data_IF_091258247996
#
_entry.id   IF_091258247996
#
_cell.length_a   1.000
_cell.length_b   1.000
_cell.length_c   1.000
_cell.angle_alpha   90.00
_cell.angle_beta   90.00
_cell.angle_gamma   90.00
#
_symmetry.space_group_name_H-M   'P 1'
#
loop_
_entity.id
_entity.type
_entity.pdbx_description
1 polymer ?
#
# COMPACT_ATOMS: atom_id res chain seq x y z
N UNK A 1 6.68 5.47 13.62
CA UNK A 1 7.92 5.22 12.83
C UNK A 1 7.81 4.77 11.45
N UNK A 2 6.67 4.32 10.66
CA UNK A 2 6.21 3.93 8.94
C UNK A 2 7.57 5.73 8.48
N UNK A 3 6.51 6.42 8.53
CA UNK A 3 6.56 7.96 8.19
C UNK A 3 8.19 7.96 8.23
N UNK A 4 8.47 7.89 9.43
CA UNK A 4 10.46 8.44 9.53
C UNK A 4 11.05 7.35 8.45
N UNK A 5 10.70 6.40 8.61
CA UNK A 5 11.70 5.25 7.79
C UNK A 5 11.21 5.62 6.45
N UNK A 6 10.17 6.00 6.00
CA UNK A 6 9.82 6.73 4.25
C UNK A 6 10.60 8.00 4.04
N UNK A 7 10.94 8.95 5.61
CA UNK A 7 11.06 9.99 5.14
C UNK A 7 12.48 9.72 4.82
N UNK A 8 13.57 8.52 5.73
CA UNK A 8 14.60 8.70 5.80
C UNK A 8 15.27 8.46 4.59
N UNK A 9 14.16 7.57 3.87
CA UNK A 9 14.60 6.64 2.49
C UNK A 9 14.30 8.36 1.58
N UNK A 10 13.32 9.04 1.16
CA UNK A 10 13.08 9.89 0.16
C UNK A 10 14.40 11.16 0.49
N UNK A 11 14.54 11.16 1.83
CA UNK A 11 15.78 12.38 1.64
C UNK A 11 17.26 11.73 1.32
N UNK A 12 17.34 10.53 1.76
CA UNK A 12 18.65 9.68 1.27
C UNK A 12 19.10 9.48 -0.56
N UNK A 13 17.79 9.60 -0.83
CA UNK A 13 17.85 9.31 -2.54
C UNK A 13 17.34 10.24 -3.11
N UNK A 14 16.66 11.29 -2.83
CA UNK A 14 16.49 12.58 -3.62
C UNK A 14 16.80 13.16 -4.22
N UNK A 15 18.65 13.23 -4.08
CA UNK A 15 19.46 13.83 -4.91
C UNK A 15 19.67 12.89 -6.19
N UNK A 16 19.15 11.53 -6.46
CA UNK A 16 19.81 10.45 -7.54
C UNK A 16 18.21 10.24 -8.36
N UNK A 17 17.99 11.19 -8.48
CA UNK A 17 16.46 11.28 -9.11
C UNK A 17 16.34 10.32 -10.84
N UNK A 18 17.67 10.36 -11.20
CA UNK A 18 18.06 9.37 -12.69
C UNK A 18 18.31 8.31 -12.73
N UNK A 19 18.56 7.46 -11.01
CA UNK A 19 18.77 6.12 -10.59
C UNK A 19 17.91 5.45 -10.19
N UNK A 20 17.16 4.76 -10.30
CA UNK A 20 15.55 3.78 -9.08
C UNK A 20 16.56 2.97 -8.30
N UNK A 21 18.04 2.27 -9.29
CA UNK A 21 18.78 1.50 -8.44
C UNK A 21 19.08 1.44 -7.05
N UNK A 22 18.83 3.30 -6.69
CA UNK A 22 19.45 3.82 -5.37
C UNK A 22 18.63 3.39 -4.58
N UNK A 23 17.28 2.41 -4.60
CA UNK A 23 16.69 2.14 -3.80
C UNK A 23 17.08 1.56 -3.15
N UNK A 24 17.46 0.36 -4.31
CA UNK A 24 18.16 -1.09 -3.21
C UNK A 24 19.09 -0.96 -1.78
N UNK A 25 19.57 -0.19 -1.76
CA UNK A 25 20.33 0.13 -0.52
C UNK A 25 19.91 0.80 0.46
N UNK A 26 18.37 0.67 0.69
CA UNK A 26 17.22 0.48 1.71
C UNK A 26 16.41 -0.82 1.52
N UNK A 27 16.74 -1.70 0.92
CA UNK A 27 16.43 -3.04 0.96
C UNK A 27 15.75 -3.29 2.85
N UNK A 28 16.73 -3.17 3.19
CA UNK A 28 16.32 -3.73 4.73
C UNK A 28 15.08 -2.66 5.50
N UNK A 29 15.26 -1.26 4.98
CA UNK A 29 14.11 -0.07 5.67
C UNK A 29 12.82 -0.78 4.92
N UNK A 30 12.66 -1.09 3.89
CA UNK A 30 11.60 -1.26 2.69
C UNK A 30 10.85 -2.87 3.54
N UNK A 31 11.96 -3.82 4.00
CA UNK A 31 11.35 -4.71 4.98
C UNK A 31 10.92 -4.48 6.02
N UNK A 32 11.49 -3.46 6.80
CA UNK A 32 11.20 -3.48 8.36
C UNK A 32 9.89 -2.21 8.20
N UNK A 33 9.42 -1.21 6.97
CA UNK A 33 7.98 -0.75 6.56
C UNK A 33 7.38 -1.89 6.30
N UNK A 34 7.11 -2.53 5.59
CA UNK A 34 5.95 -3.88 5.14
C UNK A 34 6.04 -4.46 5.99
N UNK A 35 6.51 -4.91 7.70
CA UNK A 35 6.83 -5.76 8.89
C UNK A 35 5.88 -4.76 9.38
N UNK A 36 6.26 -3.63 9.78
CA UNK A 36 5.26 -2.36 10.76
C UNK A 36 4.32 -2.55 10.11
N UNK A 37 3.75 -2.39 8.86
CA UNK A 37 2.63 -1.81 8.47
C UNK A 37 1.80 -3.00 8.60
N UNK A 38 2.28 -4.16 8.16
CA UNK A 38 1.17 -5.53 7.77
C UNK A 38 0.96 -6.01 9.19
N UNK A 39 1.82 -5.12 10.34
CA UNK A 39 1.52 -5.43 11.98
C UNK A 39 0.75 -4.27 12.45
N UNK A 40 0.59 -2.93 11.75
CA UNK A 40 -0.41 -2.38 11.89
C UNK A 40 -2.19 -2.75 11.55
N UNK A 41 -2.25 -3.07 10.66
CA UNK A 41 -2.88 -3.40 9.66
C UNK A 41 -3.83 -4.49 10.47
N UNK A 42 -3.17 -5.87 11.20
CA UNK A 42 -2.94 -6.99 11.64
C UNK A 42 -4.32 -6.45 12.90
N UNK A 43 -3.20 -5.72 14.05
CA UNK A 43 -4.17 -5.13 15.20
C UNK A 43 -5.30 -4.56 14.90
N UNK A 44 -6.03 -3.36 13.99
CA UNK A 44 -6.99 -2.80 13.47
C UNK A 44 -7.78 -3.51 13.56
N UNK A 45 -7.62 -4.87 12.03
CA UNK A 45 -8.52 -5.40 11.88
C UNK A 45 -9.14 -6.72 13.21
N UNK A 46 -8.04 -7.27 13.93
CA UNK A 46 -8.67 -7.78 15.17
C UNK A 46 -9.27 -7.04 15.90
N UNK A 47 -9.30 -5.36 16.58
CA UNK A 47 -9.98 -4.67 16.91
C UNK A 47 -11.89 -4.32 16.02
N UNK A 48 -11.58 -4.31 15.36
CA UNK A 48 -12.39 -4.10 14.32
C UNK A 48 -13.59 -5.33 14.39
N UNK A 49 -13.01 -6.04 14.54
CA UNK A 49 -13.66 -7.97 15.09
C UNK A 49 -13.98 -8.07 16.14
N UNK A 50 -13.38 -7.88 16.98
CA UNK A 50 -13.74 -7.97 18.26
C UNK A 50 -15.29 -7.01 18.80
N UNK A 51 -15.01 -5.30 17.88
CA UNK A 51 -16.14 -4.39 17.88
C UNK A 51 -17.31 -5.25 17.52
N UNK A 52 -17.37 -5.75 16.03
CA UNK A 52 -18.45 -6.43 15.52
C UNK A 52 -18.80 -7.71 16.27
N UNK A 53 -18.32 -8.16 17.10
CA UNK A 53 -18.72 -9.51 17.50
C UNK A 53 -19.55 -9.14 18.67
N UNK A 54 -18.90 -8.17 19.30
CA UNK A 54 -19.80 -7.20 20.82
C UNK A 54 -21.02 -7.00 20.48
N UNK A 55 -21.41 -6.26 19.47
CA UNK A 55 -22.79 -5.59 18.73
C UNK A 55 -23.63 -6.71 18.37
N UNK A 56 -23.58 -7.76 18.92
CA UNK A 56 -24.81 -8.88 18.57
C UNK A 56 -25.44 -9.48 19.63
N UNK A 57 -26.17 -8.67 20.62
CA UNK A 57 -26.71 -8.71 22.16
C UNK A 57 -27.62 -7.83 22.27
N UNK A 58 -28.38 -7.09 21.89
CA UNK A 58 -29.64 -6.89 22.40
C UNK A 58 -30.75 -6.91 22.10
N UNK A 59 -31.57 -8.07 22.25
CA UNK A 59 -32.93 -8.65 22.31
C UNK A 59 -33.62 -7.40 23.39
N UNK A 60 -34.69 -6.81 22.87
CA UNK A 60 -35.81 -5.83 23.38
C UNK A 60 -36.51 -7.03 24.37
N UNK A 61 -36.44 -7.16 26.03
CA UNK A 61 -37.03 -7.02 26.55
C UNK A 61 -37.34 -6.87 27.83
N UNK A 62 -38.50 -6.52 27.73
CA UNK A 62 -39.03 -5.39 29.18
C UNK A 62 -38.56 -5.41 30.73
N UNK A 63 -38.38 -4.52 30.75
CA UNK A 63 -39.08 -3.82 32.09
C UNK A 63 -38.27 -4.52 33.56
N UNK A 64 -37.48 -3.44 34.32
CA UNK A 64 -37.14 -3.93 35.56
C UNK A 64 -36.02 -2.47 35.88
N UNK A 65 -36.26 -1.91 36.61
CA UNK A 65 -35.43 -0.45 37.28
C UNK A 65 -34.12 -1.21 38.51
N UNK A 66 -33.10 -1.35 38.27
CA UNK A 66 -31.96 -1.59 38.99
C UNK A 66 -31.08 -0.53 38.98
N UNK A 67 -31.06 -0.06 40.08
CA UNK A 67 -30.28 0.97 40.86
C UNK A 67 -28.86 0.40 41.48
N UNK A 68 -27.56 0.69 40.17
CA UNK A 68 -26.17 -0.03 40.76
C UNK A 68 -25.00 1.02 40.22
N UNK A 69 -25.15 1.31 41.20
CA UNK A 69 -22.97 1.98 41.07
C UNK A 69 -22.13 1.09 39.93
N UNK A 70 -21.70 1.73 39.14
CA UNK A 70 -20.91 1.20 38.36
C UNK A 70 -19.59 2.14 38.01
N UNK A 71 -18.58 1.86 38.40
CA UNK A 71 -17.28 2.61 37.98
C UNK A 71 -17.47 2.26 36.53
N UNK A 72 -17.60 3.82 35.54
CA UNK A 72 -16.83 4.12 34.31
C UNK A 72 -15.98 4.03 33.93
N UNK A 73 -15.20 2.20 34.11
CA UNK A 73 -13.84 2.20 32.88
C UNK A 73 -14.51 2.60 31.68
N UNK A 74 -14.26 3.44 31.37
CA UNK A 74 -14.90 4.20 30.11
C UNK A 74 -13.40 3.24 28.95
N UNK A 75 -14.67 2.30 28.24
CA UNK A 75 -13.77 1.76 27.27
C UNK A 75 -14.43 2.59 26.35
N UNK A 76 -13.40 3.33 26.07
CA UNK A 76 -13.74 4.01 24.64
C UNK A 76 -13.91 3.33 23.31
N UNK A 77 -14.71 2.99 22.69
CA UNK A 77 -15.26 2.66 21.53
C UNK A 77 -14.80 3.01 20.66
N UNK A 78 -13.13 2.39 20.45
CA UNK A 78 -12.33 3.18 19.25
C UNK A 78 -12.85 2.82 17.72
N UNK A 79 -13.64 1.90 17.69
CA UNK A 79 -14.79 1.53 16.56
C UNK A 79 -14.72 2.46 15.54
N UNK A 80 -14.77 3.30 15.64
CA UNK A 80 -14.61 4.66 14.90
C UNK A 80 -14.00 5.63 14.62
N UNK A 81 -12.95 5.95 15.80
CA UNK A 81 -11.70 6.97 15.59
C UNK A 81 -11.15 6.23 14.96
N UNK A 82 -11.26 7.50 13.66
CA UNK A 82 -10.12 7.58 12.14
C UNK A 82 -8.98 7.26 12.82
N UNK A 83 -8.35 6.45 13.22
CA UNK A 83 -6.49 6.17 13.12
C UNK A 83 -6.04 6.45 11.77
N UNK A 84 -6.37 7.72 11.31
CA UNK A 84 -6.01 7.74 10.13
C UNK A 84 -4.25 7.47 10.44
N UNK A 85 -3.91 6.07 10.00
CA UNK A 85 -3.16 5.75 10.69
C UNK A 85 -1.69 5.88 9.37
N UNK A 86 -2.15 6.91 8.30
CA UNK A 86 -1.11 7.18 7.14
C UNK A 86 -0.52 6.17 6.64
N UNK A 87 -1.66 4.79 6.42
CA UNK A 87 -0.27 3.72 6.17
C UNK A 87 -0.67 3.75 4.15
N UNK A 88 -1.85 4.24 4.11
CA UNK A 88 -1.47 4.07 2.61
C UNK A 88 -0.47 4.70 1.61
N UNK A 89 0.16 6.32 1.84
CA UNK A 89 1.26 6.54 1.36
C UNK A 89 2.46 5.27 1.64
N UNK A 90 2.70 5.21 2.99
CA UNK A 90 3.78 4.09 3.20
C UNK A 90 3.98 3.11 2.53
N UNK A 91 2.83 2.08 2.31
CA UNK A 91 2.19 1.37 1.48
C UNK A 91 2.63 1.33 0.17
N UNK A 92 2.04 2.43 -0.56
CA UNK A 92 2.10 3.08 -2.02
C UNK A 92 3.61 3.21 -2.41
N UNK A 93 4.12 3.58 -1.06
CA UNK A 93 5.60 3.98 -1.34
C UNK A 93 6.07 2.88 -1.81
N UNK A 94 6.39 1.81 -0.76
CA UNK A 94 6.88 0.25 -0.65
C UNK A 94 6.48 -0.36 -2.16
N UNK A 95 5.20 -0.45 -2.45
CA UNK A 95 4.57 -0.95 -4.28
C UNK A 95 6.05 -0.55 -4.95
N UNK A 96 5.68 0.96 -4.97
CA UNK A 96 6.61 1.78 -6.41
C UNK A 96 7.89 1.75 -6.14
N UNK A 97 8.58 2.25 -5.37
CA UNK A 97 10.10 2.21 -5.18
C UNK A 97 10.74 0.49 -4.42
N UNK A 98 10.31 -0.37 -3.90
CA UNK A 98 10.85 -1.19 -3.70
C UNK A 98 11.20 -2.34 -4.53
N UNK A 99 12.43 -2.43 -5.24
CA UNK A 99 12.59 -3.88 -6.32
C UNK A 99 12.82 -4.84 -6.08
N UNK A 100 12.52 -5.02 -4.76
CA UNK A 100 11.68 -6.83 -4.28
C UNK A 100 10.15 -6.87 -4.29
N UNK A 101 10.42 -8.03 -5.54
CA UNK A 101 9.27 -8.67 -5.80
C UNK A 101 8.59 -8.75 -4.69
N UNK A 102 8.50 -9.76 -3.79
CA UNK A 102 7.72 -10.02 -2.94
C UNK A 102 6.80 -8.86 -2.19
N UNK A 103 8.32 -8.17 -1.23
CA UNK A 103 7.70 -6.97 -0.15
C UNK A 103 6.89 -6.30 -1.44
N UNK A 104 7.26 -5.58 -2.78
CA UNK A 104 6.39 -4.59 -3.36
C UNK A 104 5.33 -5.67 -3.22
N UNK A 105 4.77 -6.80 -4.08
CA UNK A 105 3.59 -7.64 -4.30
C UNK A 105 2.51 -7.79 -2.86
N UNK A 106 3.12 -7.41 -1.79
CA UNK A 106 2.52 -7.65 -0.27
C UNK A 106 2.01 -6.50 -0.21
N UNK A 107 2.80 -5.46 0.01
CA UNK A 107 2.39 -3.97 0.19
C UNK A 107 0.91 -3.64 -1.11
N UNK A 108 1.22 -3.88 -2.58
CA UNK A 108 -0.33 -3.91 -3.05
C UNK A 108 -1.00 -4.65 -2.46
N UNK A 109 -1.21 -5.88 -1.95
CA UNK A 109 -2.37 -6.48 -1.64
C UNK A 109 -2.65 -6.06 -0.06
N UNK A 110 -2.00 -5.34 0.86
CA UNK A 110 -2.41 -4.82 1.86
C UNK A 110 -3.37 -3.46 1.58
N UNK A 111 -2.73 -2.70 0.48
CA UNK A 111 -3.65 -1.46 -0.29
C UNK A 111 -4.93 -2.27 -0.50
N UNK A 112 -4.90 -3.38 -1.44
CA UNK A 112 -6.28 -4.02 -1.52
C UNK A 112 -7.26 -4.92 -0.79
N UNK A 113 -6.77 -5.10 0.24
CA UNK A 113 -7.58 -5.53 1.76
C UNK A 113 -8.02 -3.89 2.70
N UNK A 114 -7.45 -3.05 2.23
CA UNK A 114 -7.76 -1.86 2.88
C UNK A 114 -8.85 -1.23 2.32
N UNK A 115 -10.49 -1.33 3.19
CA UNK A 115 -11.56 -1.00 2.79
C UNK A 115 -11.81 0.63 3.25
N UNK A 116 -11.15 1.01 3.92
CA UNK A 116 -11.38 2.60 4.58
C UNK A 116 -10.44 3.97 3.41
N UNK A 117 -10.88 4.80 3.51
CA UNK A 117 -10.44 5.51 2.49
C UNK A 117 -9.95 6.88 3.61
N UNK A 118 -8.49 7.25 3.24
CA UNK A 118 -8.03 8.47 4.10
C UNK A 118 -8.38 9.74 3.03
N UNK A 119 -9.12 10.78 3.24
CA UNK A 119 -8.94 11.55 2.25
C UNK A 119 -9.26 11.18 0.96
N UNK A 120 -8.21 11.57 -0.01
CA UNK A 120 -8.09 11.35 -1.17
C UNK A 120 -8.02 10.02 -1.58
N UNK A 121 -7.24 9.73 -0.63
CA UNK A 121 -6.93 7.82 -1.09
C UNK A 121 -7.90 7.12 -0.62
N UNK A 122 -7.93 6.33 -1.90
CA UNK A 122 -9.18 5.22 -1.99
C UNK A 122 -8.53 4.01 -2.20
N UNK A 123 -8.04 3.06 -1.07
CA UNK A 123 -7.62 2.14 -1.01
C UNK A 123 -7.67 1.01 -2.38
N UNK A 124 -9.01 0.85 -3.12
CA UNK A 124 -8.58 -0.15 -3.77
C UNK A 124 -8.45 0.68 -5.12
N UNK A 125 -8.84 1.76 -5.27
CA UNK A 125 -7.93 2.87 -6.47
C UNK A 125 -6.19 2.90 -6.26
N UNK A 126 -5.88 3.10 -5.25
CA UNK A 126 -4.66 3.23 -4.74
C UNK A 126 -3.88 2.08 -4.84
N UNK A 127 -4.39 0.49 -4.23
CA UNK A 127 -3.82 -0.62 -5.15
C UNK A 127 -4.01 -1.42 -6.35
N UNK A 128 -4.87 -0.62 -6.66
CA UNK A 128 -5.20 -0.63 -8.67
C UNK A 128 -4.03 0.01 -9.03
N UNK A 129 -3.77 1.37 -9.03
CA UNK A 129 -2.41 2.42 -9.30
C UNK A 129 -1.11 1.20 -8.90
N UNK A 130 -1.00 1.05 -7.68
CA UNK A 130 0.00 0.63 -7.56
C UNK A 130 0.36 -1.06 -8.08
N UNK A 131 -0.71 -1.57 -8.31
CA UNK A 131 -1.01 -2.81 -8.98
C UNK A 131 0.19 -2.78 -10.80
N UNK A 132 -0.78 -1.55 -11.14
CA UNK A 132 -0.23 -1.13 -12.61
C UNK A 132 1.25 -0.75 -12.80
N UNK A 133 1.56 -0.42 -12.04
CA UNK A 133 2.71 -0.31 -11.83
C UNK A 133 3.85 -0.90 -11.21
N UNK A 134 3.68 -1.77 -10.57
CA UNK A 134 4.11 -3.14 -10.78
C UNK A 134 4.03 -4.00 -12.23
N UNK A 135 2.89 -3.93 -12.86
CA UNK A 135 3.19 -4.69 -13.98
C UNK A 135 3.51 -4.18 -15.26
N UNK A 136 3.72 -2.70 -15.19
CA UNK A 136 4.36 -2.52 -16.48
C UNK A 136 5.84 -2.46 -16.22
N UNK A 137 6.43 -2.26 -14.70
CA UNK A 137 7.90 -2.41 -14.52
C UNK A 137 7.88 -4.43 -14.65
N UNK A 138 7.24 -4.95 -14.28
CA UNK A 138 7.70 -6.45 -14.13
C UNK A 138 7.42 -6.55 -15.26
N UNK A 139 6.56 -6.72 -16.61
CA UNK A 139 5.99 -6.83 -17.68
C UNK A 139 6.10 -8.66 -17.95
N UNK A 140 6.65 -9.17 -18.63
CA UNK A 140 6.90 -10.80 -18.72
C UNK A 140 8.43 -11.14 -18.21
N UNK A 141 9.13 -10.19 -17.50
CA UNK A 141 10.62 -10.54 -16.74
C UNK A 141 10.19 -11.69 -15.53
N UNK A 142 9.47 -11.75 -15.20
CA UNK A 142 9.10 -13.28 -14.28
C UNK A 142 8.34 -14.28 -14.67
N UNK A 143 7.71 -14.29 -15.87
CA UNK A 143 6.80 -15.37 -17.02
C UNK A 143 7.67 -17.06 -16.84
N UNK A 144 7.54 -17.79 -15.80
CA UNK A 144 8.26 -18.57 -15.77
C UNK A 144 8.88 -19.18 -14.13
N UNK A 145 8.69 -18.43 -13.78
CA UNK A 145 9.10 -18.51 -12.00
C UNK A 145 7.62 -18.56 -11.61
N UNK A 146 7.93 -20.15 -10.72
CA UNK A 146 6.96 -20.79 -10.27
C UNK A 146 6.84 -19.56 -8.65
N UNK A 147 5.68 -19.97 -8.55
CA UNK A 147 4.90 -18.75 -7.35
C UNK A 147 5.17 -19.80 -6.13
N UNK A 148 5.29 -20.92 -6.45
CA UNK A 148 5.15 -21.99 -5.22
C UNK A 148 6.39 -22.28 -4.23
N UNK A 149 7.46 -21.44 -4.53
CA UNK A 149 8.74 -21.56 -3.82
C UNK A 149 8.74 -20.28 -2.34
N UNK A 150 7.53 -20.56 -1.84
CA UNK A 150 7.67 -20.11 -0.26
C UNK A 150 8.60 -20.65 0.41
N UNK A 151 9.67 -19.80 0.60
CA UNK A 151 10.98 -20.06 1.26
C UNK A 151 10.99 -18.49 2.11
N UNK A 152 10.04 -18.64 3.30
CA UNK A 152 10.38 -17.32 4.22
C UNK A 152 11.56 -17.38 4.96
N UNK A 153 12.87 -17.36 4.20
CA UNK A 153 14.21 -16.71 5.13
C UNK A 153 15.00 -17.25 4.23
N UNK A 154 15.28 -15.75 3.59
CA UNK A 154 16.75 -15.49 3.41
C UNK A 154 16.94 -14.13 2.50
N UNK A 155 17.46 -12.98 3.02
CA UNK A 155 17.80 -11.84 2.68
C UNK A 155 18.63 -11.61 1.23
N UNK A 156 18.74 -12.94 0.66
CA UNK A 156 19.93 -12.94 -0.69
C UNK A 156 19.00 -13.38 -1.69
N UNK A 157 18.18 -12.37 -2.09
CA UNK A 157 17.82 -12.54 -3.63
C UNK A 157 18.95 -13.02 -4.74
N UNK A 158 18.86 -13.95 -5.34
CA UNK A 158 19.95 -14.31 -6.10
C UNK A 158 20.43 -13.39 -7.49
N UNK A 159 21.07 -12.84 -7.89
CA UNK A 159 21.54 -12.56 -9.10
C UNK A 159 20.79 -13.00 -10.18
N UNK A 160 19.08 -12.42 -10.31
CA UNK A 160 18.48 -13.21 -11.54
C UNK A 160 16.92 -12.76 -10.83
N UNK A 161 16.89 -12.34 -10.01
CA UNK A 161 15.52 -12.38 -9.68
C UNK A 161 15.02 -10.70 -9.50
N UNK A 162 16.00 -9.86 -9.79
CA UNK A 162 15.78 -8.92 -9.53
C UNK A 162 15.42 -7.74 -11.06
N UNK A 163 14.92 -6.69 -10.92
CA UNK A 163 14.04 -6.09 -12.42
C UNK A 163 15.03 -5.51 -13.03
N UNK A 164 15.65 -5.35 -14.29
CA UNK A 164 16.83 -4.48 -14.67
C UNK A 164 16.08 -3.34 -14.44
N UNK A 165 17.20 -2.09 -14.40
CA UNK A 165 17.18 -0.67 -14.20
C UNK A 165 16.34 0.22 -15.58
N UNK A 166 16.41 -0.26 -16.74
CA UNK A 166 15.50 -0.04 -17.80
C UNK A 166 14.04 -0.50 -17.73
N UNK A 167 13.80 -1.38 -16.88
CA UNK A 167 12.19 -1.41 -16.52
C UNK A 167 11.42 -0.61 -15.65
N UNK A 168 12.68 0.11 -14.73
CA UNK A 168 11.83 0.98 -13.44
C UNK A 168 11.25 2.43 -13.91
N UNK A 169 10.47 2.39 -13.92
CA UNK A 169 9.61 4.10 -13.69
C UNK A 169 10.36 5.10 -13.26
N UNK A 170 10.65 5.95 -13.73
CA UNK A 170 11.16 7.02 -13.36
C UNK A 170 10.46 7.96 -13.57
N UNK A 171 10.32 9.44 -11.97
CA UNK A 171 9.45 10.15 -12.08
C UNK A 171 7.99 9.71 -12.32
N UNK A 172 7.26 8.97 -11.48
CA UNK A 172 6.08 8.33 -11.48
C UNK A 172 5.35 9.66 -11.12
N UNK A 173 4.13 10.06 -11.93
CA UNK A 173 3.22 11.12 -11.82
C UNK A 173 1.45 10.43 -11.62
N UNK A 174 0.88 10.48 -11.01
CA UNK A 174 -0.69 10.11 -10.74
C UNK A 174 -1.17 11.32 -10.85
N UNK A 175 -2.15 11.68 -11.71
CA UNK A 175 -3.24 12.19 -12.07
C UNK A 175 -4.06 12.30 -12.04
N UNK A 176 -5.07 12.60 -11.15
CA UNK A 176 -6.54 11.96 -10.71
C UNK A 176 -7.68 13.33 -11.60
N UNK A 177 -8.60 13.14 -12.70
CA UNK A 177 -9.46 13.57 -13.44
C UNK A 177 -11.11 13.47 -13.25
N UNK A 178 -11.65 14.48 -13.09
CA UNK A 178 -13.21 14.64 -12.84
C UNK A 178 -13.63 14.81 -11.69
N UNK A 179 -14.80 15.02 -11.67
CA UNK A 179 -16.32 15.52 -10.85
C UNK A 179 -17.55 14.76 -10.52
N UNK A 180 -17.24 13.73 -10.10
CA UNK A 180 -16.43 13.06 -9.21
C UNK A 180 -15.70 12.69 -10.05
N UNK A 181 -14.75 11.83 -9.51
CA UNK A 181 -13.50 11.03 -10.36
C UNK A 181 -13.63 10.06 -11.13
N UNK A 182 -13.59 10.33 -12.72
CA UNK A 182 -13.61 9.68 -13.86
C UNK A 182 -12.56 9.00 -14.06
N UNK A 183 -10.89 9.62 -13.91
CA UNK A 183 -9.99 9.60 -14.29
C UNK A 183 -8.89 9.26 -13.91
N UNK A 184 -7.78 7.95 -13.81
CA UNK A 184 -6.73 8.73 -12.94
C UNK A 184 -5.42 8.10 -14.62
N UNK A 185 -4.56 9.02 -14.65
CA UNK A 185 -3.65 9.28 -15.72
C UNK A 185 -2.45 8.70 -15.04
N UNK A 186 -1.38 7.89 -15.58
CA UNK A 186 -0.18 7.58 -14.65
C UNK A 186 0.89 7.78 -15.82
N UNK A 187 1.67 8.86 -15.70
CA UNK A 187 3.15 9.51 -16.02
C UNK A 187 4.14 8.57 -15.36
N UNK A 188 5.34 8.22 -16.28
CA UNK A 188 6.45 7.77 -15.75
C UNK A 188 7.67 7.88 -16.84
N UNK A 189 8.92 8.43 -16.85
CA UNK A 189 9.94 8.36 -17.23
C UNK A 189 10.80 6.57 -17.30
N UNK A 190 11.41 6.69 -18.54
CA UNK A 190 12.07 5.29 -18.56
C UNK A 190 13.63 5.34 -19.40
N UNK A 191 14.80 4.77 -19.17
CA UNK A 191 16.27 4.92 -19.00
C UNK A 191 15.80 4.65 -20.72
N UNK A 192 16.18 5.61 -21.42
CA UNK A 192 16.79 5.93 -23.45
C UNK A 192 15.88 6.57 -23.54
N UNK A 193 14.52 7.17 -22.64
CA UNK A 193 13.67 7.45 -23.02
C UNK A 193 13.84 9.10 -22.82
N UNK A 194 14.75 10.01 -22.21
CA UNK A 194 15.41 11.01 -22.07
C UNK A 194 14.43 11.47 -20.80
N UNK A 195 14.57 13.07 -20.18
CA UNK A 195 14.26 13.28 -19.74
C UNK A 195 12.03 13.72 -19.63
N UNK A 196 11.86 12.83 -20.88
CA UNK A 196 10.48 13.43 -20.97
C UNK A 196 9.48 12.57 -20.05
N UNK A 197 8.80 12.46 -19.45
CA UNK A 197 7.81 11.85 -18.92
C UNK A 197 6.49 11.35 -19.90
N UNK A 198 6.56 9.93 -20.01
CA UNK A 198 4.79 9.82 -21.01
C UNK A 198 4.28 9.35 -20.12
N UNK A 199 2.81 9.40 -20.95
CA UNK A 199 1.94 8.79 -20.21
C UNK A 199 1.59 7.03 -20.81
N UNK A 200 1.67 6.29 -19.54
CA UNK A 200 1.96 4.74 -19.58
C UNK A 200 0.60 3.75 -18.90
N UNK A 201 -0.27 5.02 -18.84
CA UNK A 201 -1.88 4.21 -18.24
C UNK A 201 -3.28 5.07 -18.16
N UNK A 202 -4.20 4.76 -18.77
CA UNK A 202 -5.49 5.96 -18.72
C UNK A 202 -6.48 4.65 -17.66
N UNK A 203 -6.78 4.87 -16.50
CA UNK A 203 -8.01 4.35 -16.22
C UNK A 203 -8.92 4.85 -16.11
N UNK A 204 -10.51 3.62 -16.12
CA UNK A 204 -11.59 4.95 -16.53
C UNK A 204 -12.50 4.40 -15.13
N UNK A 205 -12.36 4.57 -14.00
CA UNK A 205 -13.05 4.71 -12.36
C UNK A 205 -14.39 3.86 -12.85
N UNK A 206 -15.52 4.13 -13.62
CA UNK A 206 -16.88 3.88 -14.07
C UNK A 206 -16.63 2.11 -14.50
N UNK A 207 -15.56 2.29 -14.90
CA UNK A 207 -15.59 1.16 -16.48
C UNK A 207 -14.74 0.34 -15.69
N UNK A 208 -14.08 0.55 -14.69
CA UNK A 208 -12.49 -0.17 -13.63
C UNK A 208 -11.59 -0.85 -14.45
N UNK A 209 -11.03 0.04 -15.46
CA UNK A 209 -10.22 -0.53 -16.58
C UNK A 209 -9.22 0.31 -17.29
N UNK A 210 -8.29 -0.44 -17.44
CA UNK A 210 -6.72 0.46 -18.02
C UNK A 210 -7.17 0.20 -19.63
N UNK A 211 -6.90 1.37 -20.37
CA UNK A 211 -7.03 1.70 -21.54
C UNK A 211 -5.63 2.03 -22.32
#
# INVERSE_FOLDING_TARGET
MSYHTMLTIMTETCIHRNSEMIFDNHAHQFTELINHLSKTYELCTQDLKAASNSSSAVQHGSKGERKWTQSQSQSHDMAHTIIDLGWFIPLFYVAVKCRNRDIRRQAAQLLQLTNHREGFWDGKITACIAKRVIEIEEGDFYDGFDDTEHSPSTNSVGPGLTLPESSRIRDLEVQMEGNPLEKVLLYGGFEGIGDISVCIGEYHVLEQRWV
#
